data_IF_356542130294
#
_entry.id   IF_356542130294
#
_cell.length_a   1.000
_cell.length_b   1.000
_cell.length_c   1.000
_cell.angle_alpha   90.00
_cell.angle_beta   90.00
_cell.angle_gamma   90.00
#
_symmetry.space_group_name_H-M   'P 1'
#
loop_
_entity.id
_entity.type
_entity.pdbx_description
1 polymer ?
#
# COMPACT_ATOMS: atom_id res chain seq x y z
N UNK A 1 -1.62 -5.26 -2.98
CA UNK A 1 -0.72 -4.70 -3.82
C UNK A 1 0.53 -4.34 -2.82
N UNK A 2 2.00 -5.10 -3.44
CA UNK A 2 3.20 -5.29 -3.29
C UNK A 2 4.03 -4.17 -3.91
N UNK A 3 5.63 -4.46 -3.84
CA UNK A 3 6.37 -3.72 -4.48
C UNK A 3 6.31 -4.45 -6.10
N UNK A 4 6.26 -5.91 -6.32
CA UNK A 4 6.56 -6.41 -7.37
C UNK A 4 5.80 -6.33 -8.60
N UNK A 5 4.48 -6.01 -8.40
CA UNK A 5 3.11 -4.96 -9.00
C UNK A 5 3.87 -3.76 -9.71
N UNK A 6 5.00 -3.50 -9.10
CA UNK A 6 5.04 -1.71 -10.10
C UNK A 6 6.47 -1.82 -11.02
N UNK A 7 7.60 -3.24 -10.16
CA UNK A 7 8.64 -3.04 -10.99
C UNK A 7 9.01 -4.30 -12.35
N UNK A 8 7.62 -5.49 -11.96
CA UNK A 8 7.68 -6.45 -13.05
C UNK A 8 6.61 -5.92 -13.91
N UNK A 9 7.36 -5.35 -15.62
CA UNK A 9 6.29 -5.31 -16.08
C UNK A 9 5.09 -6.54 -17.26
N UNK A 10 5.17 -7.43 -16.55
CA UNK A 10 4.35 -8.34 -16.98
C UNK A 10 2.99 -7.94 -15.95
N UNK A 11 3.33 -7.88 -14.98
CA UNK A 11 2.10 -7.72 -13.95
C UNK A 11 1.79 -6.34 -13.98
N UNK A 12 2.78 -4.63 -14.10
CA UNK A 12 1.73 -3.65 -14.71
C UNK A 12 0.93 -3.67 -16.06
N UNK A 13 1.53 -4.44 -17.12
CA UNK A 13 0.66 -4.55 -18.17
C UNK A 13 -0.09 -5.77 -18.28
N UNK A 14 -1.00 -6.33 -17.24
CA UNK A 14 -1.89 -7.56 -17.45
C UNK A 14 -2.90 -6.95 -17.72
N UNK A 15 -3.98 -7.49 -18.88
CA UNK A 15 -4.42 -7.15 -19.48
C UNK A 15 -6.03 -7.32 -18.81
N UNK A 16 -6.62 -8.06 -17.71
CA UNK A 16 -8.08 -7.55 -16.88
C UNK A 16 -7.58 -6.06 -15.94
N UNK A 17 -6.13 -5.71 -15.68
CA UNK A 17 -5.95 -4.87 -14.81
C UNK A 17 -6.26 -3.27 -15.78
N UNK A 18 -5.79 -3.60 -17.08
CA UNK A 18 -5.61 -2.41 -18.12
C UNK A 18 -7.31 -2.14 -18.44
N UNK A 19 -8.27 -3.20 -18.67
CA UNK A 19 -9.13 -3.21 -19.30
C UNK A 19 -10.12 -2.29 -17.58
N UNK A 20 -10.10 -2.72 -16.80
CA UNK A 20 -10.56 -2.51 -15.57
C UNK A 20 -9.91 -1.10 -15.57
N UNK A 21 -8.91 -0.42 -15.51
CA UNK A 21 -8.62 0.98 -15.29
C UNK A 21 -8.98 1.97 -16.51
N UNK A 22 -9.33 1.45 -18.03
CA UNK A 22 -10.19 2.19 -18.52
C UNK A 22 -11.55 2.22 -18.40
N UNK A 23 -12.35 1.92 -17.22
CA UNK A 23 -13.14 1.91 -16.87
C UNK A 23 -13.42 3.38 -15.58
N UNK A 24 -12.30 3.77 -15.15
CA UNK A 24 -11.68 4.53 -13.88
C UNK A 24 -11.33 5.97 -14.24
N UNK A 25 -12.93 6.93 -13.51
CA UNK A 25 -13.11 8.10 -13.64
C UNK A 25 -12.82 8.24 -12.13
N UNK A 26 -11.91 9.89 -11.99
CA UNK A 26 -11.59 10.98 -11.05
C UNK A 26 -12.30 11.69 -11.04
N UNK A 27 -12.80 12.36 -9.28
CA UNK A 27 -13.44 13.94 -8.84
C UNK A 27 -12.60 14.02 -7.90
N UNK A 28 -12.81 15.61 -7.93
CA UNK A 28 -12.15 15.68 -6.86
C UNK A 28 -12.81 16.07 -5.50
N UNK A 29 -12.31 15.74 -4.21
CA UNK A 29 -13.73 15.76 -2.99
C UNK A 29 -13.23 17.05 -2.53
N UNK A 30 -14.69 18.10 -2.21
CA UNK A 30 -14.31 19.27 -1.54
C UNK A 30 -13.69 19.23 -0.19
N UNK A 31 -13.37 18.44 0.73
CA UNK A 31 -13.14 17.88 1.61
C UNK A 31 -11.24 18.49 1.81
N UNK A 32 -11.06 19.28 3.58
CA UNK A 32 -9.74 19.66 3.70
C UNK A 32 -8.62 18.74 3.86
N UNK A 33 -9.13 17.53 3.99
CA UNK A 33 -8.12 16.22 4.11
C UNK A 33 -8.13 15.64 2.92
N UNK A 34 -6.50 15.30 2.79
CA UNK A 34 -6.18 15.31 1.50
C UNK A 34 -5.72 13.39 1.04
N UNK A 35 -6.10 12.83 2.56
CA UNK A 35 -5.25 11.68 2.20
C UNK A 35 -6.53 10.44 2.84
N UNK A 36 -7.80 11.25 2.66
CA UNK A 36 -8.82 10.30 2.78
C UNK A 36 -9.25 10.15 0.86
N UNK A 37 -10.10 8.71 0.36
CA UNK A 37 -10.44 8.30 -0.66
C UNK A 37 -12.12 7.34 -0.28
N UNK A 38 -12.50 7.86 -1.16
CA UNK A 38 -14.34 6.80 -1.88
C UNK A 38 -13.70 6.12 -3.06
N UNK A 39 -14.13 5.30 -3.12
CA UNK A 39 -14.09 4.14 -4.43
C UNK A 39 -16.02 3.74 -4.31
N UNK A 40 -16.58 4.18 -5.74
CA UNK A 40 -17.37 3.44 -6.14
C UNK A 40 -17.53 2.65 -7.10
N UNK A 41 -17.91 1.37 -6.93
CA UNK A 41 -18.36 0.34 -8.09
C UNK A 41 -19.74 0.04 -8.33
N UNK A 42 -19.40 0.28 -9.83
CA UNK A 42 -21.09 0.29 -11.00
C UNK A 42 -21.03 -1.06 -11.34
N UNK A 43 -21.30 -1.79 -11.14
CA UNK A 43 -21.87 -3.02 -11.82
C UNK A 43 -22.50 -3.05 -13.14
N UNK A 44 -22.89 -4.19 -13.57
CA UNK A 44 -23.14 -4.12 -15.09
C UNK A 44 -24.77 -4.29 -15.14
N UNK A 45 -25.19 -4.88 -13.88
CA UNK A 45 -26.92 -4.64 -13.66
C UNK A 45 -27.01 -3.22 -13.00
N UNK A 46 -25.91 -2.07 -12.46
CA UNK A 46 -26.34 -1.00 -12.42
C UNK A 46 -26.14 -0.55 -11.38
N UNK A 47 -26.10 -1.82 -10.23
CA UNK A 47 -25.95 -1.71 -8.41
C UNK A 47 -24.61 -1.08 -7.95
N UNK A 48 -24.40 -0.15 -7.40
CA UNK A 48 -23.72 0.94 -6.39
C UNK A 48 -23.01 -0.17 -5.21
N UNK A 49 -21.98 0.16 -4.90
CA UNK A 49 -21.18 -0.07 -3.94
C UNK A 49 -20.20 0.67 -4.17
N UNK A 50 -20.53 1.77 -2.52
CA UNK A 50 -19.64 2.60 -2.17
C UNK A 50 -18.34 2.30 -1.30
N UNK A 51 -17.69 3.09 -0.73
CA UNK A 51 -16.81 2.69 0.34
C UNK A 51 -16.15 3.99 0.19
N UNK A 52 -15.51 4.38 1.58
CA UNK A 52 -14.83 5.75 2.09
C UNK A 52 -14.15 4.80 3.05
N UNK A 53 -12.57 5.64 2.86
CA UNK A 53 -11.70 5.21 3.68
C UNK A 53 -11.14 6.84 4.39
N UNK A 54 -11.39 6.87 5.42
CA UNK A 54 -10.62 8.32 5.91
C UNK A 54 -8.81 8.56 5.80
N UNK A 55 -8.36 7.24 5.62
CA UNK A 55 -6.74 7.25 5.72
C UNK A 55 -5.99 5.74 5.64
N UNK A 56 -5.68 5.50 4.62
CA UNK A 56 -4.50 4.35 4.41
C UNK A 56 -3.77 3.95 6.22
N UNK A 57 -4.28 2.51 6.60
CA UNK A 57 -3.23 1.75 7.73
C UNK A 57 -1.49 2.34 7.29
N UNK A 58 -1.22 2.94 8.54
CA UNK A 58 0.17 3.23 8.49
C UNK A 58 0.33 4.89 8.00
N UNK A 59 -0.92 5.34 7.94
CA UNK A 59 -0.64 7.18 7.13
C UNK A 59 -0.65 7.84 8.64
N UNK A 60 -0.33 7.75 9.90
CA UNK A 60 -0.40 8.21 11.49
C UNK A 60 0.19 7.63 12.26
N UNK A 61 0.49 8.65 13.01
CA UNK A 61 0.34 7.45 14.75
C UNK A 61 -0.58 7.20 14.82
N UNK A 62 -1.94 8.12 15.20
CA UNK A 62 -3.47 7.76 15.33
C UNK A 62 -3.95 6.66 14.03
N UNK A 63 -3.56 6.00 13.12
CA UNK A 63 -3.78 4.96 12.35
C UNK A 63 -2.39 4.06 11.56
N UNK A 64 -2.03 3.76 12.80
CA UNK A 64 -0.72 2.87 12.76
C UNK A 64 -0.25 1.34 12.01
N UNK A 65 0.72 0.95 11.44
CA UNK A 65 0.59 -0.56 11.20
C UNK A 65 0.14 -1.41 11.85
N UNK A 66 -0.54 -2.24 12.10
CA UNK A 66 -0.32 -2.89 12.99
C UNK A 66 1.09 -3.63 13.47
N UNK A 67 0.78 -4.07 14.49
CA UNK A 67 2.31 -4.86 14.94
C UNK A 67 2.91 -6.11 14.36
N UNK A 68 4.28 -6.07 14.00
CA UNK A 68 5.30 -7.17 13.37
C UNK A 68 5.39 -6.58 12.02
N UNK A 69 4.31 -5.91 11.04
CA UNK A 69 3.82 -5.19 9.84
C UNK A 69 5.02 -4.28 9.29
N UNK A 70 5.38 -3.61 10.33
CA UNK A 70 6.86 -2.62 10.06
C UNK A 70 7.90 -3.42 10.01
N UNK A 71 8.71 -4.32 11.11
CA UNK A 71 9.28 -5.94 10.55
C UNK A 71 9.33 -6.66 9.25
N UNK A 72 7.69 -6.93 9.07
CA UNK A 72 7.98 -7.43 7.85
C UNK A 72 8.22 -6.55 6.71
N UNK A 73 7.75 -5.38 6.76
CA UNK A 73 7.73 -4.50 5.74
C UNK A 73 9.60 -4.26 5.16
N UNK A 74 10.54 -3.77 6.59
CA UNK A 74 11.38 -3.85 6.52
C UNK A 74 12.14 -4.89 6.05
N UNK A 75 12.06 -6.02 6.40
CA UNK A 75 13.05 -7.46 5.79
C UNK A 75 11.78 -7.48 4.21
N UNK A 76 11.23 -7.01 3.78
CA UNK A 76 11.01 -7.36 2.23
C UNK A 76 11.81 -6.66 2.00
N UNK A 77 11.81 -5.54 2.00
CA UNK A 77 12.95 -4.25 1.34
C UNK A 77 14.26 -4.73 1.03
N UNK A 78 14.97 -4.78 2.73
CA UNK A 78 16.00 -4.97 3.47
C UNK A 78 17.14 -6.64 2.07
N UNK A 79 15.69 -7.39 2.30
CA UNK A 79 16.54 -8.90 1.58
C UNK A 79 16.60 -9.18 -0.03
N UNK A 80 15.80 -7.93 -0.15
CA UNK A 80 16.60 -7.22 -1.97
C UNK A 80 17.60 -7.08 -2.09
N UNK A 81 18.17 -6.22 -1.11
CA UNK A 81 19.61 -5.85 -1.47
C UNK A 81 20.77 -6.58 -0.73
N UNK A 82 20.39 -7.11 0.06
CA UNK A 82 21.15 -8.39 1.65
C UNK A 82 20.32 -9.69 1.26
N UNK A 83 21.84 -10.39 2.27
CA UNK A 83 21.14 -11.67 2.70
C UNK A 83 20.04 -11.75 3.50
N UNK A 84 19.06 -12.58 3.76
CA UNK A 84 18.25 -12.05 4.78
C UNK A 84 18.60 -12.53 6.17
N UNK A 85 19.93 -13.24 6.06
CA UNK A 85 20.00 -13.09 7.74
C UNK A 85 20.91 -11.54 8.14
N UNK A 86 21.29 -11.23 7.33
CA UNK A 86 22.09 -9.98 7.22
C UNK A 86 20.90 -8.83 7.30
N UNK A 87 19.74 -8.83 6.77
CA UNK A 87 18.79 -8.09 7.01
C UNK A 87 17.96 -8.32 8.73
N UNK A 88 18.11 -9.00 8.83
CA UNK A 88 17.69 -9.18 10.21
C UNK A 88 18.67 -9.20 11.39
N UNK A 89 19.79 -9.11 11.31
CA UNK A 89 20.60 -8.55 12.14
C UNK A 89 20.72 -6.94 12.17
N UNK A 90 20.22 -6.22 11.32
CA UNK A 90 20.13 -5.13 10.68
C UNK A 90 18.92 -4.65 11.96
N UNK A 91 17.81 -5.48 11.52
CA UNK A 91 16.50 -5.21 11.81
C UNK A 91 16.85 -5.16 13.62
N UNK A 92 17.60 -5.84 14.09
CA UNK A 92 17.45 -6.14 15.93
C UNK A 92 18.11 -4.95 15.81
N UNK A 93 18.83 -4.59 15.26
CA UNK A 93 20.53 -3.94 15.44
C UNK A 93 19.48 -2.28 15.97
N UNK A 94 18.80 -1.10 14.95
CA UNK A 94 18.11 -0.71 14.68
C UNK A 94 16.99 -0.83 15.92
N UNK A 95 16.46 -1.70 16.44
CA UNK A 95 15.63 -1.63 17.70
C UNK A 95 16.48 -1.42 19.43
N UNK A 96 17.75 -2.30 19.12
CA UNK A 96 18.38 -1.36 20.11
C UNK A 96 18.96 -0.31 19.96
N UNK A 97 19.20 0.48 18.50
CA UNK A 97 20.07 1.87 18.61
C UNK A 97 18.68 2.97 19.26
N UNK A 98 19.68 3.77 20.25
CA UNK A 98 18.56 5.02 20.45
C UNK A 98 19.25 5.49 19.59
N UNK A 99 18.09 6.25 18.45
CA UNK A 99 18.59 7.49 17.79
C UNK A 99 17.89 8.37 18.42
N UNK A 100 19.31 9.16 19.65
CA UNK A 100 18.92 10.29 20.13
C UNK A 100 19.52 11.77 18.88
#
# INVERSE_FOLDING_TARGET
MTLDDFIDAAAFNEPATNALMAKVGLTCHDESITHSAQVTLITEDGRRLSHYVAGARGSSADNPLPDGLIKQKFLDCASRAMPSEAAQALYQRLLQDNFR
#
